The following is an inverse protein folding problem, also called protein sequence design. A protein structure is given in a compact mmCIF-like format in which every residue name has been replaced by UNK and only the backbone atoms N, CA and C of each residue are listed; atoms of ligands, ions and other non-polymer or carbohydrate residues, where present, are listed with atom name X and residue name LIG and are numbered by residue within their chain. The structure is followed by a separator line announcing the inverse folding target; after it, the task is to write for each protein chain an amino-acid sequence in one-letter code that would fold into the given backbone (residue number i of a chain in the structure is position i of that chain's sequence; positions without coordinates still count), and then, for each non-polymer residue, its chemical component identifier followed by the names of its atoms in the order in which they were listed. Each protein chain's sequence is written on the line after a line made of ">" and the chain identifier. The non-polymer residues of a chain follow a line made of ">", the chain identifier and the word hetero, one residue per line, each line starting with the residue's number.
data_IF_739542644811
#
_entry.id   IF_739542644811
#
_cell.length_a   1.000
_cell.length_b   1.000
_cell.length_c   1.000
_cell.angle_alpha   90.00
_cell.angle_beta   90.00
_cell.angle_gamma   90.00
#
_symmetry.space_group_name_H-M   'P 1'
#
loop_
_entity.id
_entity.type
_entity.pdbx_description
1 polymer ?
#
# COMPACT_ATOMS: atom_id res chain seq x y z
N UNK A 1 -10.41 -16.02 1.16
CA UNK A 1 -10.88 -16.24 -0.27
C UNK A 1 -9.71 -16.27 -1.66
N UNK A 2 -9.37 -17.01 -2.50
CA UNK A 2 -8.47 -16.72 -3.86
C UNK A 2 -9.49 -15.66 -4.92
N UNK A 3 -10.86 -15.04 -4.28
CA UNK A 3 -11.40 -14.55 -5.47
C UNK A 3 -10.58 -13.14 -4.86
N UNK A 4 -10.41 -13.14 -3.87
CA UNK A 4 -9.92 -11.65 -3.88
C UNK A 4 -8.70 -11.19 -4.19
N UNK A 5 -7.77 -12.39 -4.01
CA UNK A 5 -6.46 -12.87 -3.81
C UNK A 5 -5.93 -12.57 -5.13
N UNK A 6 -6.76 -13.35 -5.59
CA UNK A 6 -5.49 -13.61 -7.16
C UNK A 6 -6.03 -12.25 -8.12
N UNK A 7 -6.95 -11.31 -7.98
CA UNK A 7 -7.32 -10.03 -8.91
C UNK A 7 -6.43 -9.08 -8.02
N UNK A 8 -6.00 -9.11 -6.74
CA UNK A 8 -5.26 -8.10 -5.77
C UNK A 8 -3.76 -8.39 -6.03
N UNK A 9 -3.58 -9.62 -6.53
CA UNK A 9 -1.54 -9.98 -7.20
C UNK A 9 -1.63 -9.10 -8.82
N UNK A 10 -2.67 -9.22 -9.28
CA UNK A 10 -2.67 -8.71 -10.61
C UNK A 10 -2.98 -7.49 -10.60
N UNK A 11 -3.21 -6.82 -9.67
CA UNK A 11 -3.20 -5.23 -9.69
C UNK A 11 -5.02 -4.65 -9.90
N UNK A 12 -5.52 -5.93 -10.11
CA UNK A 12 -7.12 -5.74 -10.37
C UNK A 12 -7.77 -4.90 -9.22
N UNK A 13 -7.59 -5.64 -8.55
CA UNK A 13 -8.63 -5.45 -7.22
C UNK A 13 -8.93 -3.66 -6.29
N UNK A 14 -7.43 -3.11 -6.92
CA UNK A 14 -7.55 -1.98 -7.26
C UNK A 14 -7.59 -0.62 -8.25
N UNK A 15 -8.37 -0.70 -9.15
CA UNK A 15 -8.51 -0.39 -10.30
C UNK A 15 -7.68 0.80 -10.43
N UNK A 16 -6.25 0.87 -10.94
CA UNK A 16 -5.31 2.01 -11.12
C UNK A 16 -4.69 2.18 -10.41
N UNK A 17 -4.64 2.19 -8.58
CA UNK A 17 -4.05 3.06 -7.90
C UNK A 17 -2.94 1.90 -7.18
N UNK A 18 -2.97 1.08 -6.81
CA UNK A 18 -2.05 -0.31 -6.66
C UNK A 18 -0.90 -0.55 -7.19
N UNK A 19 -0.95 -0.68 -8.21
CA UNK A 19 -0.26 -1.28 -9.59
C UNK A 19 0.01 0.22 -10.16
N UNK A 20 -0.31 1.10 -10.72
CA UNK A 20 -0.10 2.05 -11.79
C UNK A 20 0.54 3.22 -11.10
N UNK A 21 -0.16 3.20 -10.10
CA UNK A 21 0.41 4.20 -8.77
C UNK A 21 2.17 3.93 -8.39
N UNK A 22 1.92 2.53 -7.76
CA UNK A 22 3.27 1.94 -7.30
C UNK A 22 4.27 2.22 -8.73
N UNK A 23 3.76 1.95 -9.45
CA UNK A 23 5.01 1.74 -10.67
C UNK A 23 5.67 3.47 -11.12
N UNK A 24 4.39 4.08 -11.00
CA UNK A 24 4.94 5.40 -11.00
C UNK A 24 5.67 6.08 -9.93
N UNK A 25 5.29 5.91 -8.82
CA UNK A 25 5.97 6.39 -7.96
C UNK A 25 7.17 6.03 -7.65
N UNK A 26 7.81 4.38 -7.96
CA UNK A 26 9.20 3.80 -7.66
C UNK A 26 9.64 4.17 -9.27
N UNK A 27 8.99 4.40 -10.50
CA UNK A 27 9.82 4.87 -11.52
C UNK A 27 10.37 6.22 -11.30
N UNK A 28 9.24 7.38 -10.68
CA UNK A 28 9.86 8.70 -10.41
C UNK A 28 11.25 8.97 -9.54
N UNK A 29 10.94 7.75 -8.20
CA UNK A 29 12.57 7.72 -7.70
C UNK A 29 13.54 7.31 -8.14
N UNK A 30 13.67 6.10 -8.97
CA UNK A 30 14.38 5.64 -10.51
C UNK A 30 15.29 6.68 -11.12
N UNK A 31 14.53 7.53 -11.64
CA UNK A 31 14.68 8.46 -12.33
C UNK A 31 15.22 9.74 -11.73
N UNK A 32 14.86 9.80 -10.63
CA UNK A 32 15.78 11.17 -9.89
C UNK A 32 16.76 10.11 -9.10
N UNK A 33 17.57 9.10 -9.35
CA UNK A 33 18.80 8.88 -8.57
C UNK A 33 19.94 9.15 -10.08
N UNK A 34 21.12 9.82 -9.05
CA UNK A 34 22.19 10.58 -10.12
C UNK A 34 22.55 8.94 -11.04
N UNK A 35 22.97 9.13 -12.34
CA UNK A 35 23.56 8.43 -13.20
C UNK A 35 25.16 7.64 -12.94
N UNK A 36 25.61 8.45 -12.06
CA UNK A 36 27.24 8.42 -11.59
C UNK A 36 27.18 7.07 -10.53
N UNK A 37 26.28 6.83 -9.57
CA UNK A 37 26.13 5.89 -8.77
C UNK A 37 25.91 4.41 -9.72
N UNK A 38 25.61 4.63 -10.92
CA UNK A 38 25.24 3.53 -11.72
C UNK A 38 26.76 3.28 -12.71
N UNK A 39 27.33 4.52 -12.67
CA UNK A 39 28.42 4.57 -13.40
C UNK A 39 29.51 4.39 -12.70
N UNK A 40 29.32 4.15 -11.26
CA UNK A 40 30.61 4.10 -10.39
C UNK A 40 30.53 2.45 -9.93
N UNK A 41 29.46 2.15 -9.42
CA UNK A 41 29.18 0.37 -9.57
C UNK A 41 29.58 -0.41 -10.81
N UNK A 42 29.52 0.37 -12.33
CA UNK A 42 30.03 -0.69 -13.41
C UNK A 42 31.68 -0.52 -13.60
N UNK A 43 32.16 0.70 -13.10
CA UNK A 43 33.67 0.41 -12.79
C UNK A 43 34.54 -0.43 -11.80
N UNK A 44 33.36 -0.77 -10.51
CA UNK A 44 33.48 -1.55 -9.69
C UNK A 44 33.44 -3.01 -9.78
N UNK A 45 33.16 -3.08 -11.31
CA UNK A 45 32.62 -4.61 -12.16
C UNK A 45 31.13 -5.13 -11.64
N UNK A 46 30.57 -4.35 -10.92
CA UNK A 46 29.19 -4.81 -10.43
C UNK A 46 27.77 -4.83 -11.56
N UNK A 47 27.99 -6.27 -11.79
CA UNK A 47 26.46 -6.04 -12.63
C UNK A 47 25.07 -5.28 -12.18
N UNK A 48 24.61 -5.70 -13.60
CA UNK A 48 23.31 -4.55 -12.97
C UNK A 48 22.16 -5.30 -12.22
N UNK A 49 22.29 -6.47 -11.76
CA UNK A 49 21.32 -7.02 -10.89
C UNK A 49 22.00 -6.78 -9.44
N UNK A 50 23.53 -6.47 -9.07
CA UNK A 50 23.93 -6.56 -8.14
C UNK A 50 24.37 -5.23 -7.86
N UNK A 51 23.79 -4.46 -9.04
CA UNK A 51 23.55 -2.81 -8.57
C UNK A 51 21.77 -2.61 -8.09
N UNK A 52 21.38 -3.07 -8.41
CA UNK A 52 20.12 -3.04 -8.03
C UNK A 52 19.46 -3.31 -6.72
N UNK A 53 20.23 -4.52 -6.68
CA UNK A 53 19.89 -5.31 -5.07
C UNK A 53 21.01 -4.63 -4.03
N UNK A 54 22.34 -4.04 -4.33
CA UNK A 54 23.49 -3.45 -3.25
C UNK A 54 22.88 -2.28 -3.26
N UNK A 55 22.67 -1.22 -4.33
CA UNK A 55 22.77 0.15 -4.17
C UNK A 55 20.95 1.03 -4.52
N UNK A 56 21.12 0.29 -5.27
CA UNK A 56 19.36 0.92 -5.78
C UNK A 56 18.16 0.95 -4.70
N UNK A 57 18.26 -0.88 -4.10
CA UNK A 57 16.86 -0.95 -3.32
C UNK A 57 16.89 -0.44 -1.95
N UNK A 58 18.46 -0.49 -1.30
CA UNK A 58 18.23 0.28 -0.47
C UNK A 58 18.26 1.78 0.07
N UNK A 59 18.46 2.49 -1.22
CA UNK A 59 18.28 3.87 -1.37
C UNK A 59 16.56 3.79 -1.34
N UNK A 60 16.08 2.68 -2.21
CA UNK A 60 14.38 3.18 -2.02
C UNK A 60 13.72 2.49 -1.08
N UNK A 61 14.29 2.10 -0.35
CA UNK A 61 13.49 1.61 1.39
C UNK A 61 12.50 3.20 1.83
N UNK A 62 13.09 4.15 1.32
CA UNK A 62 11.55 5.22 1.88
C UNK A 62 10.34 4.82 1.30
N UNK A 63 10.73 4.97 -0.05
CA UNK A 63 9.67 5.25 -0.84
C UNK A 63 9.39 3.71 -0.96
N UNK A 64 9.53 2.75 -0.81
CA UNK A 64 9.02 1.55 -0.79
C UNK A 64 8.26 1.39 0.69
N UNK A 65 8.24 1.86 1.33
CA UNK A 65 7.96 1.72 2.75
C UNK A 65 6.94 2.64 3.15
N UNK A 66 7.06 3.69 2.18
CA UNK A 66 6.00 4.55 2.12
C UNK A 66 4.35 3.95 0.71
N UNK A 67 5.03 3.24 0.22
CA UNK A 67 4.20 3.00 -0.52
C UNK A 67 3.56 1.85 0.13
N UNK A 68 4.23 0.84 0.86
CA UNK A 68 3.56 -0.36 1.23
C UNK A 68 1.80 0.08 2.45
N UNK A 69 3.00 1.16 3.13
CA UNK A 69 1.52 2.03 4.25
C UNK A 69 0.24 2.41 3.33
N UNK A 70 1.20 3.31 2.29
CA UNK A 70 -0.52 3.39 0.82
C UNK A 70 -1.43 2.41 0.65
N UNK A 71 -0.66 1.52 0.18
CA UNK A 71 -1.28 0.09 -0.61
C UNK A 71 -2.20 -0.63 1.11
N UNK A 72 -1.24 -0.42 1.40
CA UNK A 72 -1.76 -1.60 2.96
C UNK A 72 -3.45 -0.57 3.00
N UNK A 73 -3.60 0.76 3.43
CA UNK A 73 -4.36 1.31 3.93
C UNK A 73 -5.83 1.07 2.72
N UNK A 74 -5.22 1.34 1.38
CA UNK A 74 -6.25 1.18 0.58
C UNK A 74 -6.81 -0.41 0.37
N UNK A 75 -6.12 -1.33 0.28
CA UNK A 75 -6.57 -2.70 0.30
C UNK A 75 -7.31 -2.68 1.83
N UNK A 76 -6.70 -2.37 3.12
CA UNK A 76 -8.05 -2.56 4.33
C UNK A 76 -9.19 -2.32 3.75
N UNK A 77 -9.14 -0.55 3.37
CA UNK A 77 -10.56 -0.14 3.24
C UNK A 77 -11.19 -0.13 2.06
N UNK A 78 -10.80 -1.32 1.46
CA UNK A 78 -11.66 -1.83 -0.10
C UNK A 78 -12.98 -2.80 0.38
N UNK A 79 -14.22 -2.21 -0.11
CA UNK A 79 -15.56 -2.36 0.35
C UNK A 79 -15.86 -2.79 -0.77
N UNK A 80 -15.65 -2.09 -2.14
CA UNK A 80 -16.53 -2.50 -3.35
C UNK A 80 -15.77 -3.59 -3.91
N UNK A 81 -14.92 -4.04 -4.43
CA UNK A 81 -14.29 -5.14 -4.60
C UNK A 81 -14.75 -6.53 -3.63
N UNK A 82 -14.65 -6.37 -2.54
CA UNK A 82 -15.11 -7.64 -1.58
C UNK A 82 -16.43 -7.90 -1.68
N UNK A 83 -17.32 -6.20 -1.68
CA UNK A 83 -18.79 -6.61 -1.70
C UNK A 83 -19.14 -7.40 -3.23
N UNK A 84 -18.71 -7.22 -4.07
CA UNK A 84 -18.90 -7.90 -5.61
C UNK A 84 -18.46 -9.16 -5.67
N UNK A 85 -17.00 -9.44 -5.03
CA UNK A 85 -16.11 -10.56 -5.28
C UNK A 85 -17.13 -11.71 -4.40
N UNK A 86 -16.93 -11.48 -3.22
CA UNK A 86 -17.73 -12.32 -2.00
C UNK A 86 -19.15 -12.23 -1.38
N UNK A 87 -19.77 -13.45 -1.74
CA UNK A 87 -21.30 -13.78 -1.86
C UNK A 87 -21.48 -14.49 -0.66
N UNK A 88 -20.42 -15.35 -0.20
CA UNK A 88 -19.99 -15.36 1.33
C UNK A 88 -19.91 -14.88 2.40
N UNK A 89 -21.75 -14.93 3.52
CA UNK A 89 -21.49 -14.16 4.79
C UNK A 89 -20.58 -14.46 5.81
N UNK A 90 -19.77 -15.37 5.52
CA UNK A 90 -19.02 -15.81 6.77
C UNK A 90 -17.64 -15.73 6.60
N UNK A 91 -17.68 -14.66 4.94
CA UNK A 91 -16.20 -14.55 4.79
C UNK A 91 -15.89 -13.06 4.69
N UNK A 92 -16.89 -12.37 4.93
CA UNK A 92 -17.03 -10.91 4.80
C UNK A 92 -15.79 -10.26 5.64
N UNK A 93 -15.12 -9.27 4.51
CA UNK A 93 -13.85 -8.43 5.23
C UNK A 93 -14.83 -7.62 6.31
N UNK A 94 -13.74 -6.39 6.95
CA UNK A 94 -14.61 -5.87 8.08
C UNK A 94 -15.20 -4.50 7.71
N UNK A 95 -14.63 -4.03 6.41
CA UNK A 95 -15.73 -2.69 6.09
C UNK A 95 -17.10 -3.35 5.30
N UNK A 96 -17.33 -4.20 4.99
CA UNK A 96 -18.20 -5.41 4.56
C UNK A 96 -19.20 -5.36 5.49
N UNK A 97 -18.33 -6.24 6.27
CA UNK A 97 -19.42 -6.98 7.75
C UNK A 97 -19.97 -5.36 8.47
N UNK A 98 -19.31 -4.74 8.46
CA UNK A 98 -19.52 -3.11 9.42
C UNK A 98 -21.23 -3.01 8.40
N UNK A 99 -21.53 -2.52 7.54
CA UNK A 99 -22.37 -2.50 6.47
C UNK A 99 -23.73 -3.58 6.57
N UNK A 100 -23.30 -4.87 6.77
CA UNK A 100 -23.84 -5.92 7.05
C UNK A 100 -24.78 -6.13 8.66
N UNK A 101 -23.88 -5.55 9.68
CA UNK A 101 -24.67 -5.29 10.60
C UNK A 101 -25.77 -4.06 10.78
N UNK A 102 -25.95 -3.22 10.20
CA UNK A 102 -26.25 -1.91 10.08
C UNK A 102 -27.57 -2.91 9.51
N UNK A 103 -28.50 -3.30 10.32
CA UNK A 103 -29.87 -3.52 9.81
C UNK A 103 -30.88 -2.46 10.62
N UNK A 104 -31.84 -1.84 9.46
CA UNK A 104 -33.00 -0.51 10.11
C UNK A 104 -33.50 -1.15 11.78
N UNK A 105 -33.37 -2.33 11.85
CA UNK A 105 -34.29 -1.91 13.37
C UNK A 105 -34.11 -2.94 14.47
N UNK A 106 -32.48 -3.25 14.04
CA UNK A 106 -31.98 -4.83 15.17
C UNK A 106 -30.63 -4.51 15.78
N UNK A 107 -29.96 -3.11 15.38
CA UNK A 107 -28.91 -2.93 15.76
C UNK A 107 -28.44 -1.30 16.24
N UNK A 108 -28.29 -1.57 17.79
CA UNK A 108 -28.12 -0.35 18.03
C UNK A 108 -26.74 0.52 17.61
N UNK A 109 -26.84 1.77 17.52
CA UNK A 109 -25.87 2.64 16.35
C UNK A 109 -24.49 2.39 17.25
N UNK A 110 -24.10 1.96 19.22
CA UNK A 110 -23.43 1.64 19.73
C UNK A 110 -22.52 0.39 19.42
N UNK A 111 -23.10 -0.43 19.06
CA UNK A 111 -22.42 -1.74 18.08
C UNK A 111 -21.42 -1.28 16.56
N UNK A 112 -22.12 -0.74 15.80
CA UNK A 112 -21.62 -0.13 14.78
C UNK A 112 -20.43 0.95 15.03
N UNK A 113 -20.77 1.87 15.60
CA UNK A 113 -19.53 2.55 16.65
C UNK A 113 -18.42 1.88 16.61
N UNK A 114 -18.64 0.55 17.95
CA UNK A 114 -17.35 -0.67 17.87
C UNK A 114 -16.68 -0.64 17.36
N UNK A 115 -17.89 -1.33 16.23
CA UNK A 115 -16.70 -1.94 15.20
C UNK A 115 -16.05 -1.19 14.26
N UNK A 116 -16.50 0.08 13.98
CA UNK A 116 -15.99 0.92 12.90
C UNK A 116 -14.48 1.14 14.07
N UNK A 117 -14.03 1.94 15.17
CA UNK A 117 -13.39 2.11 16.21
C UNK A 117 -12.72 0.72 15.97
N UNK A 118 -13.05 -0.43 16.11
CA UNK A 118 -11.67 -1.54 15.55
C UNK A 118 -11.17 -1.41 14.44
N UNK A 119 -11.74 -1.22 13.56
CA UNK A 119 -11.65 -1.26 11.87
C UNK A 119 -10.71 -0.15 11.70
N UNK A 120 -10.53 1.20 12.62
CA UNK A 120 -9.56 1.73 12.58
C UNK A 120 -7.91 1.69 13.01
N UNK A 121 -8.66 0.65 14.17
CA UNK A 121 -7.20 0.76 14.99
C UNK A 121 -5.99 0.20 14.16
N UNK A 122 -5.82 -0.99 13.01
CA UNK A 122 -5.17 -1.47 12.58
C UNK A 122 -4.15 -0.51 11.50
N UNK A 123 -5.11 0.27 10.72
CA UNK A 123 -4.69 1.74 9.91
C UNK A 123 -3.54 2.50 10.57
N UNK A 124 -4.53 2.99 11.84
CA UNK A 124 -3.79 3.96 12.54
C UNK A 124 -1.97 3.52 12.89
N UNK A 125 -2.50 2.09 13.26
CA UNK A 125 -1.10 1.53 14.43
C UNK A 125 0.20 1.84 12.97
N UNK A 126 -0.42 0.62 11.58
CA UNK A 126 0.84 1.11 10.69
C UNK A 126 1.01 2.79 10.37
N UNK A 127 0.30 3.18 10.30
CA UNK A 127 0.38 5.51 10.42
C UNK A 127 1.43 5.38 11.29
N UNK A 128 1.48 5.28 12.68
CA UNK A 128 2.07 5.45 13.42
C UNK A 128 3.33 4.93 13.32
N UNK A 129 3.57 3.90 12.98
CA UNK A 129 4.95 2.87 12.81
C UNK A 129 5.54 3.98 11.51
N UNK A 130 4.74 3.76 10.46
CA UNK A 130 4.96 4.52 8.70
C UNK A 130 5.16 5.94 9.01
N UNK A 131 5.18 6.65 9.41
CA UNK A 131 4.66 8.14 9.32
C UNK A 131 6.33 8.63 9.03
N UNK A 132 6.95 7.97 10.35
CA UNK A 132 8.67 8.65 9.81
C UNK A 132 9.16 8.34 8.41
N UNK A 133 8.98 7.67 7.84
CA UNK A 133 9.27 6.98 6.13
C UNK A 133 8.51 8.11 5.04
N UNK A 134 7.44 8.27 5.42
CA UNK A 134 6.59 8.90 4.35
C UNK A 134 7.31 10.29 4.20
N UNK A 135 7.31 10.53 5.35
CA UNK A 135 7.90 12.19 5.73
C UNK A 135 9.37 12.41 5.13
N UNK A 136 10.16 11.04 5.18
CA UNK A 136 11.71 10.80 4.37
C UNK A 136 11.46 10.54 3.08
N UNK A 137 10.72 9.90 2.43
CA UNK A 137 9.87 9.90 0.86
C UNK A 137 9.86 11.16 0.36
N UNK A 138 9.20 12.47 1.13
CA UNK A 138 8.73 13.78 0.11
C UNK A 138 10.27 14.33 0.20
N UNK A 139 11.28 14.43 1.35
CA UNK A 139 12.31 15.54 1.48
C UNK A 139 12.98 15.10 0.23
N UNK A 140 13.10 14.03 -0.08
CA UNK A 140 14.03 13.45 -1.16
C UNK A 140 13.77 14.15 -2.66
N UNK A 141 12.33 14.33 -3.16
CA UNK A 141 11.43 15.29 -4.31
C UNK A 141 11.47 16.70 -4.12
N UNK A 142 12.02 17.34 -2.80
CA UNK A 142 11.29 18.63 -3.21
C UNK A 142 12.85 19.36 -3.41
N UNK A 143 13.93 18.49 -3.00
CA UNK A 143 15.88 19.48 -3.44
C UNK A 143 15.92 19.52 -4.97
N UNK A 144 15.05 19.85 -5.71
CA UNK A 144 15.69 20.51 -7.01
C UNK A 144 15.52 21.98 -6.85
N UNK A 145 16.25 22.66 -6.28
CA UNK A 145 16.17 24.42 -6.38
C UNK A 145 17.56 24.49 -6.57
#
# INVERSE_FOLDING_TARGET
>A
SWAVTLPSIFGASCPGLAGAFGVFMMRQFFMGVPKELNEAAAIDGAGPIRTFISIMLPMAKSTLASLAIIVFTYSWNDYFTTFIMINDTEKLTLPVGILSIKQPFSTGDNVVFAAVVLAILPVLIVFLIGQKWIVKSMTHVGVKG
#
